data_IF_392314610270
#
_entry.id   IF_392314610270
#
_cell.length_a   1.000
_cell.length_b   1.000
_cell.length_c   1.000
_cell.angle_alpha   90.00
_cell.angle_beta   90.00
_cell.angle_gamma   90.00
#
_symmetry.space_group_name_H-M   'P 1'
#
loop_
_entity.id
_entity.type
_entity.pdbx_description
1 polymer ?
#
# COMPACT_ATOMS: atom_id res chain seq x y z
N UNK A 1 -20.16 20.71 18.17
CA UNK A 1 -21.36 20.02 17.47
C UNK A 1 -21.80 18.76 17.79
N UNK A 2 -22.44 18.34 18.22
CA UNK A 2 -23.12 17.14 18.95
C UNK A 2 -23.74 15.92 17.47
N UNK A 3 -23.51 15.03 17.87
CA UNK A 3 -23.32 13.76 16.92
C UNK A 3 -23.55 14.24 15.12
N UNK A 4 -22.17 14.97 15.04
CA UNK A 4 -21.79 15.90 13.83
C UNK A 4 -20.11 15.24 13.20
N UNK A 5 -20.71 13.98 12.25
CA UNK A 5 -19.85 13.44 12.06
C UNK A 5 -18.82 14.29 10.97
N UNK A 6 -17.36 14.19 11.24
CA UNK A 6 -16.20 14.78 11.01
C UNK A 6 -15.84 13.99 9.69
N UNK A 7 -15.31 14.41 8.40
CA UNK A 7 -14.42 13.33 8.01
C UNK A 7 -12.90 14.20 7.52
N UNK A 8 -11.96 13.35 7.83
CA UNK A 8 -10.61 13.73 7.45
C UNK A 8 -10.16 12.85 6.10
N UNK A 9 -9.69 13.57 4.82
CA UNK A 9 -9.26 12.98 4.40
C UNK A 9 -7.70 12.91 3.45
N UNK A 10 -6.99 12.92 3.89
CA UNK A 10 -5.90 13.44 3.18
C UNK A 10 -4.98 12.45 2.34
N UNK A 11 -5.19 12.20 1.20
CA UNK A 11 -4.69 11.18 0.34
C UNK A 11 -4.02 12.07 -0.99
N UNK A 12 -2.83 11.04 -1.77
CA UNK A 12 -2.09 11.46 -2.75
C UNK A 12 -3.02 10.16 -3.80
N UNK A 13 -2.68 10.42 -5.03
CA UNK A 13 -3.30 10.02 -6.42
C UNK A 13 -2.59 9.61 -6.90
N UNK A 14 -1.98 8.25 -6.88
CA UNK A 14 -1.04 7.24 -7.91
C UNK A 14 -1.97 7.02 -9.13
N UNK A 15 -1.12 7.62 -10.25
CA UNK A 15 -1.46 6.86 -11.43
C UNK A 15 -0.45 6.19 -12.29
N UNK A 16 -0.84 5.13 -12.31
CA UNK A 16 -0.72 4.07 -13.36
C UNK A 16 -1.11 3.35 -14.50
N UNK A 17 -0.69 3.16 -15.43
CA UNK A 17 -1.44 3.09 -16.62
C UNK A 17 -1.83 1.22 -17.03
N UNK A 18 -3.19 1.26 -17.58
CA UNK A 18 -3.39 -0.13 -17.92
C UNK A 18 -3.11 -0.73 -19.47
N UNK A 19 -1.78 -1.58 -19.80
CA UNK A 19 -1.77 -2.10 -21.16
C UNK A 19 -2.32 -3.05 -21.61
N UNK A 20 -3.18 -2.95 -22.79
CA UNK A 20 -4.25 -3.37 -23.38
C UNK A 20 -3.17 -4.24 -24.67
N UNK A 21 -2.66 -5.52 -24.75
CA UNK A 21 -2.18 -5.59 -26.37
C UNK A 21 -3.69 -6.12 -27.36
N UNK A 22 -4.03 -5.91 -28.73
CA UNK A 22 -4.89 -6.58 -29.11
C UNK A 22 -3.83 -6.84 -30.38
N UNK A 23 -3.99 -8.57 -30.54
CA UNK A 23 -3.03 -9.39 -31.75
C UNK A 23 -4.07 -9.46 -32.76
N UNK A 24 -3.76 -8.92 -33.70
CA UNK A 24 -4.51 -9.25 -34.67
C UNK A 24 -3.55 -10.16 -35.75
N UNK A 25 -4.00 -11.24 -36.32
CA UNK A 25 -3.35 -11.60 -37.27
C UNK A 25 -3.95 -12.16 -38.72
N UNK A 26 -3.51 -11.32 -39.96
CA UNK A 26 -4.36 -12.10 -41.09
C UNK A 26 -3.27 -12.83 -42.09
N UNK A 27 -3.92 -13.91 -42.58
CA UNK A 27 -3.65 -14.80 -43.59
C UNK A 27 -2.40 -13.48 -44.39
N UNK A 28 -1.34 -14.25 -44.51
CA UNK A 28 -0.33 -13.50 -45.83
C UNK A 28 0.19 -12.34 -45.62
N UNK A 29 -0.20 -11.53 -44.44
CA UNK A 29 0.42 -10.09 -44.08
C UNK A 29 1.11 -10.56 -42.80
N UNK A 30 0.63 -11.34 -41.66
CA UNK A 30 1.80 -11.61 -40.64
C UNK A 30 0.68 -11.05 -39.41
N UNK A 31 1.63 -11.13 -37.83
CA UNK A 31 0.87 -11.00 -36.84
C UNK A 31 1.18 -9.34 -36.77
N UNK A 32 0.02 -8.60 -36.56
CA UNK A 32 0.16 -6.76 -36.19
C UNK A 32 -0.12 -7.03 -34.63
N UNK A 33 0.58 -6.79 -33.54
CA UNK A 33 0.11 -6.27 -32.55
C UNK A 33 0.03 -4.91 -31.74
N UNK A 34 -1.80 -4.55 -32.03
CA UNK A 34 -1.96 -3.23 -31.14
C UNK A 34 -1.68 -2.73 -29.89
N UNK A 35 -1.09 -2.02 -29.45
CA UNK A 35 -0.86 -1.81 -27.78
C UNK A 35 -2.06 -0.23 -27.98
N UNK A 36 -2.77 -0.27 -26.73
CA UNK A 36 -3.54 0.43 -26.02
C UNK A 36 -3.28 0.90 -24.49
N UNK A 37 -2.80 2.12 -24.34
CA UNK A 37 -2.10 2.61 -23.10
C UNK A 37 -3.51 2.94 -22.34
N UNK A 38 -4.24 2.73 -21.30
CA UNK A 38 -5.15 3.59 -20.60
C UNK A 38 -4.91 4.01 -19.23
N UNK A 39 -4.70 5.25 -18.64
CA UNK A 39 -4.39 5.89 -17.59
C UNK A 39 -5.67 5.28 -16.14
N UNK A 40 -5.09 4.96 -15.50
CA UNK A 40 -5.85 4.52 -14.26
C UNK A 40 -5.31 5.65 -12.90
N UNK A 41 -6.32 6.15 -11.97
CA UNK A 41 -5.69 5.88 -10.67
C UNK A 41 -6.25 5.80 -9.78
N UNK A 42 -5.69 5.38 -8.31
CA UNK A 42 -6.08 4.71 -7.22
C UNK A 42 -5.43 5.78 -5.63
N UNK A 43 -6.45 6.21 -4.76
CA UNK A 43 -6.20 7.39 -3.40
C UNK A 43 -5.50 6.15 -2.58
N UNK A 44 -4.48 6.55 -2.09
CA UNK A 44 -3.54 5.98 -1.07
C UNK A 44 -3.62 7.22 -0.22
N UNK A 45 -3.46 6.99 0.99
CA UNK A 45 -3.29 7.92 2.14
C UNK A 45 -4.20 7.41 3.35
N UNK A 46 -4.49 8.41 4.04
CA UNK A 46 -5.45 8.64 5.61
C UNK A 46 -6.80 8.91 5.19
N UNK A 47 -7.88 8.27 5.64
CA UNK A 47 -9.02 8.69 5.51
C UNK A 47 -9.86 8.43 6.80
N UNK A 48 -10.02 9.41 7.65
CA UNK A 48 -10.68 9.57 9.07
C UNK A 48 -11.88 9.73 9.31
N UNK A 49 -12.64 9.12 9.53
CA UNK A 49 -13.83 9.65 10.33
C UNK A 49 -14.21 9.83 12.00
N UNK A 50 -14.34 10.86 12.06
CA UNK A 50 -14.96 11.20 13.90
C UNK A 50 -16.42 11.52 13.62
N UNK A 51 -17.21 10.90 14.58
CA UNK A 51 -17.93 11.71 15.61
C UNK A 51 -18.50 11.61 16.82
N UNK A 52 -18.32 12.85 17.38
CA UNK A 52 -18.22 13.06 18.86
C UNK A 52 -19.84 12.95 19.44
N UNK A 53 -20.14 12.19 20.48
CA UNK A 53 -21.06 12.21 21.19
C UNK A 53 -20.90 12.58 22.47
N UNK A 54 -21.46 14.21 22.69
CA UNK A 54 -21.18 15.27 23.83
C UNK A 54 -22.31 14.83 24.88
N UNK A 55 -22.10 14.47 26.19
CA UNK A 55 -22.95 14.39 27.37
C UNK A 55 -22.84 15.16 27.89
N UNK A 56 -24.26 15.41 28.92
CA UNK A 56 -24.22 17.00 29.89
C UNK A 56 -23.01 17.07 31.31
N UNK A 57 -22.45 15.91 30.90
CA UNK A 57 -21.38 15.55 32.38
C UNK A 57 -19.98 15.75 31.65
N UNK A 58 -19.01 16.85 30.56
CA UNK A 58 -18.17 16.77 30.17
C UNK A 58 -16.97 15.92 29.80
N UNK A 59 -18.37 14.58 29.38
CA UNK A 59 -17.63 13.62 28.64
C UNK A 59 -18.25 12.87 27.67
N UNK A 60 -17.31 12.63 26.33
CA UNK A 60 -16.92 13.19 24.92
C UNK A 60 -17.27 11.19 24.36
N UNK A 61 -17.96 10.57 24.15
CA UNK A 61 -17.90 9.86 23.54
C UNK A 61 -17.63 10.09 21.98
N UNK A 62 -16.31 9.72 21.53
CA UNK A 62 -15.52 10.03 20.04
C UNK A 62 -15.80 8.18 19.80
N UNK A 63 -16.76 8.24 17.91
CA UNK A 63 -16.19 6.96 17.48
C UNK A 63 -15.56 7.50 16.49
N UNK A 64 -14.12 6.84 16.12
CA UNK A 64 -12.96 6.92 15.29
C UNK A 64 -13.06 5.92 14.46
N UNK A 65 -13.09 6.12 13.23
CA UNK A 65 -12.80 4.86 12.04
C UNK A 65 -11.76 5.87 11.58
N UNK A 66 -10.46 5.05 11.50
CA UNK A 66 -9.38 5.47 10.33
C UNK A 66 -9.16 4.73 9.38
N UNK A 67 -9.17 4.71 7.97
CA UNK A 67 -8.59 3.79 7.53
C UNK A 67 -7.11 4.23 6.46
N UNK A 68 -6.33 3.49 6.11
CA UNK A 68 -4.78 3.75 5.80
C UNK A 68 -4.58 2.72 4.71
N UNK A 69 -4.57 3.84 3.32
CA UNK A 69 -4.65 2.82 2.25
C UNK A 69 -2.50 3.07 2.02
N UNK A 70 -2.29 2.07 1.31
CA UNK A 70 -0.84 2.17 0.79
C UNK A 70 -0.34 1.36 -0.31
N UNK A 71 0.62 1.89 -1.29
CA UNK A 71 1.10 0.74 -2.06
C UNK A 71 2.12 0.02 -1.31
N UNK A 72 1.95 -1.23 -1.38
CA UNK A 72 2.68 -2.64 -0.70
C UNK A 72 3.91 -2.64 -1.63
N UNK A 73 3.70 -2.66 -2.94
CA UNK A 73 4.29 -3.30 -4.28
C UNK A 73 3.62 -3.08 -5.35
N UNK A 74 4.39 -2.50 -6.68
CA UNK A 74 4.14 -2.78 -7.84
C UNK A 74 4.52 -4.20 -9.15
N UNK A 75 3.46 -4.62 -8.94
CA UNK A 75 3.79 -6.11 -10.13
C UNK A 75 3.77 -5.85 -11.20
N UNK A 76 4.54 -6.23 -11.68
CA UNK A 76 4.65 -7.06 -13.09
C UNK A 76 3.22 -7.32 -13.84
N UNK A 77 2.41 -6.94 -15.07
CA UNK A 77 1.83 -7.62 -15.15
C UNK A 77 2.46 -8.67 -16.25
N UNK A 78 1.30 -10.21 -15.50
CA UNK A 78 2.13 -11.71 -16.77
C UNK A 78 1.70 -11.61 -17.93
N UNK A 79 1.01 -10.85 -18.68
CA UNK A 79 0.03 -11.33 -19.56
C UNK A 79 1.62 -11.10 -20.82
N UNK A 80 1.66 -11.85 -21.56
CA UNK A 80 3.09 -13.08 -22.65
C UNK A 80 2.66 -12.08 -24.05
N UNK A 81 1.30 -11.57 -24.10
CA UNK A 81 1.28 -11.27 -25.29
C UNK A 81 1.72 -9.54 -25.36
N UNK A 82 2.27 -8.48 -24.15
CA UNK A 82 2.41 -7.66 -24.12
C UNK A 82 4.11 -7.66 -24.78
N UNK A 83 4.46 -6.68 -25.75
CA UNK A 83 5.76 -7.02 -26.79
C UNK A 83 7.24 -6.73 -25.18
N UNK A 84 7.91 -7.38 -26.00
CA UNK A 84 9.11 -7.40 -25.01
C UNK A 84 9.32 -6.14 -25.37
N UNK A 85 9.91 -5.45 -23.93
CA UNK A 85 10.44 -3.69 -23.77
C UNK A 85 9.28 -2.84 -23.55
N UNK A 86 8.09 -3.51 -23.07
CA UNK A 86 7.15 -2.54 -22.55
C UNK A 86 6.26 -3.09 -20.90
N UNK A 87 7.03 -2.41 -19.93
CA UNK A 87 6.96 -3.19 -18.75
C UNK A 87 5.83 -2.11 -18.36
N UNK A 88 4.32 -3.19 -18.24
CA UNK A 88 3.39 -2.77 -17.27
C UNK A 88 3.44 -3.08 -16.20
N UNK A 89 3.46 -2.32 -14.92
CA UNK A 89 3.39 -2.30 -13.55
C UNK A 89 2.24 -1.63 -12.56
N UNK A 90 1.45 -2.59 -12.25
CA UNK A 90 -0.31 -2.66 -11.61
C UNK A 90 0.50 -2.45 -9.69
N UNK A 91 -0.43 -1.62 -9.18
CA UNK A 91 0.10 -1.29 -7.75
C UNK A 91 -0.69 -2.10 -7.01
N UNK A 92 -0.18 -3.40 -5.71
CA UNK A 92 -0.56 -3.48 -5.18
C UNK A 92 -1.14 -2.61 -3.76
N UNK A 93 -2.43 -2.75 -3.31
CA UNK A 93 -2.61 -2.01 -2.38
C UNK A 93 -2.67 -2.65 -1.31
N UNK A 94 -2.61 -2.04 0.17
CA UNK A 94 -2.86 -2.57 1.68
C UNK A 94 -3.57 -1.65 2.11
N UNK A 95 -4.61 -2.00 2.66
CA UNK A 95 -5.44 -0.88 3.26
C UNK A 95 -5.80 -1.68 4.93
N UNK A 96 -5.85 -0.68 5.81
CA UNK A 96 -6.22 -1.34 7.35
C UNK A 96 -6.71 -0.07 7.25
N UNK A 97 -7.68 -0.72 8.33
CA UNK A 97 -9.40 0.12 8.78
C UNK A 97 -9.22 -0.51 10.24
N UNK A 98 -9.66 0.63 11.37
CA UNK A 98 -10.03 0.27 12.58
C UNK A 98 -11.23 0.96 12.71
N UNK A 99 -11.81 0.09 13.52
CA UNK A 99 -12.97 1.46 14.14
C UNK A 99 -12.70 1.12 15.88
N UNK A 100 -13.07 2.52 16.22
CA UNK A 100 -13.05 2.56 17.84
C UNK A 100 -14.06 3.62 18.50
N UNK A 101 -14.25 3.11 19.80
CA UNK A 101 -15.03 3.94 20.48
C UNK A 101 -14.78 3.98 21.80
N UNK A 102 -13.98 5.48 22.20
CA UNK A 102 -13.61 5.78 22.92
C UNK A 102 -14.37 6.99 23.80
N UNK A 103 -14.06 7.02 25.40
CA UNK A 103 -14.63 8.14 26.29
C UNK A 103 -13.54 9.33 26.45
N UNK A 104 -13.25 10.13 26.10
CA UNK A 104 -12.23 11.00 27.02
C UNK A 104 -13.63 12.02 27.44
N UNK A 105 -12.76 12.91 28.45
CA UNK A 105 -13.05 14.34 29.08
C UNK A 105 -12.95 15.35 28.26
N UNK A 106 -13.93 16.18 27.93
CA UNK A 106 -13.21 17.38 27.48
C UNK A 106 -12.09 17.83 27.50
N UNK A 107 -11.41 18.58 27.05
CA UNK A 107 -9.93 19.45 27.26
C UNK A 107 -8.32 18.59 27.44
N UNK A 108 -9.57 17.21 26.91
CA UNK A 108 -8.09 16.08 27.10
C UNK A 108 -7.92 15.61 25.79
N UNK A 109 -6.75 14.98 25.69
CA UNK A 109 -6.40 14.25 24.29
C UNK A 109 -6.11 12.75 24.41
N UNK A 110 -7.63 12.31 23.89
CA UNK A 110 -7.54 11.16 22.92
C UNK A 110 -6.08 10.07 22.41
N UNK A 111 -5.36 9.34 22.55
CA UNK A 111 -4.76 8.95 21.71
C UNK A 111 -5.10 7.39 21.12
N UNK A 112 -4.84 6.84 20.26
CA UNK A 112 -5.14 5.91 19.27
C UNK A 112 -4.03 5.50 18.60
N UNK A 113 -3.28 3.75 19.31
CA UNK A 113 -2.04 3.62 18.73
C UNK A 113 -2.45 1.86 18.54
N UNK A 114 -1.41 1.39 17.57
CA UNK A 114 -2.08 -0.35 17.11
C UNK A 114 -1.74 -0.41 16.09
N UNK A 115 -1.70 0.42 14.85
CA UNK A 115 -1.42 0.27 13.92
C UNK A 115 0.33 0.08 13.67
N UNK A 116 0.56 -1.20 14.04
CA UNK A 116 2.07 -1.51 13.75
C UNK A 116 2.46 -2.55 12.30
N UNK A 117 3.70 -1.83 11.30
CA UNK A 117 4.02 -2.30 10.45
C UNK A 117 5.25 -2.85 10.52
N UNK A 118 5.64 -5.01 11.01
CA UNK A 118 6.68 -4.94 10.57
C UNK A 118 6.70 -5.58 8.96
N UNK A 119 8.09 -5.00 8.29
CA UNK A 119 8.51 -5.22 7.37
C UNK A 119 9.71 -5.52 7.43
N UNK A 120 10.21 -6.94 6.87
CA UNK A 120 11.42 -7.98 7.08
C UNK A 120 11.62 -8.06 5.80
N UNK A 121 12.57 -7.20 5.05
CA UNK A 121 13.22 -7.77 3.66
C UNK A 121 14.42 -8.26 3.99
N UNK A 122 14.20 -9.65 3.01
CA UNK A 122 15.58 -10.58 3.07
C UNK A 122 15.89 -10.49 1.90
N UNK A 123 17.03 -9.83 1.43
CA UNK A 123 17.61 -9.79 0.24
C UNK A 123 19.15 -10.67 0.63
N UNK A 124 18.85 -11.78 -0.57
CA UNK A 124 20.52 -12.58 -0.30
C UNK A 124 21.04 -13.02 -1.31
N UNK A 125 22.12 -11.93 -1.41
CA UNK A 125 22.36 -11.89 -3.13
C UNK A 125 23.79 -13.23 -3.17
N UNK A 126 23.87 -14.05 -3.70
CA UNK A 126 24.14 -15.16 -3.81
C UNK A 126 25.44 -14.73 -5.20
N UNK A 127 27.09 -14.57 -5.15
CA UNK A 127 27.14 -14.41 -6.19
C UNK A 127 27.58 -15.79 -7.17
N UNK A 128 27.31 -15.78 -8.33
CA UNK A 128 27.40 -17.40 -8.81
C UNK A 128 28.56 -18.08 -9.03
N UNK A 129 28.68 -19.28 -8.91
CA UNK A 129 30.06 -20.28 -8.70
C UNK A 129 30.74 -20.21 -7.51
N UNK A 130 30.66 -18.87 -6.63
CA UNK A 130 31.72 -18.68 -5.42
C UNK A 130 30.89 -19.31 -4.12
N UNK A 131 29.44 -18.75 -4.67
CA UNK A 131 28.64 -19.19 -3.68
C UNK A 131 27.85 -20.66 -2.91
N UNK A 132 28.52 -21.68 -4.21
CA UNK A 132 28.61 -22.67 -3.89
C UNK A 132 28.71 -23.80 -3.58
N UNK A 133 30.30 -23.43 -3.03
CA UNK A 133 31.29 -23.72 -2.32
C UNK A 133 31.43 -24.30 -0.83
N UNK A 134 31.49 -25.64 -0.48
CA UNK A 134 31.16 -26.42 0.85
C UNK A 134 32.31 -25.43 1.68
N UNK A 135 32.05 -24.92 2.97
CA UNK A 135 32.88 -23.73 3.36
C UNK A 135 33.18 -22.45 3.44
N UNK A 136 33.55 -22.34 1.92
CA UNK A 136 33.13 -20.89 1.75
C UNK A 136 32.34 -19.87 1.30
N UNK A 137 31.85 -20.23 0.83
CA UNK A 137 30.15 -20.08 -0.05
C UNK A 137 29.84 -18.95 1.32
N UNK A 138 30.02 -19.14 2.73
CA UNK A 138 29.20 -17.89 3.42
C UNK A 138 29.92 -17.09 3.47
N UNK A 139 31.43 -16.73 3.18
CA UNK A 139 32.03 -15.38 2.78
C UNK A 139 31.87 -14.67 1.56
N UNK A 140 31.29 -15.38 0.82
CA UNK A 140 30.63 -14.91 -0.25
C UNK A 140 28.91 -14.66 -0.49
N UNK A 141 27.97 -14.63 0.34
CA UNK A 141 27.17 -14.68 0.81
C UNK A 141 26.33 -13.05 1.69
N UNK A 142 26.39 -12.18 0.94
CA UNK A 142 26.32 -10.64 1.85
C UNK A 142 24.46 -11.27 2.10
N UNK A 143 24.33 -11.02 3.33
CA UNK A 143 23.39 -11.15 4.02
C UNK A 143 22.77 -9.91 4.26
N UNK A 144 21.84 -9.19 3.87
CA UNK A 144 21.48 -7.76 3.99
C UNK A 144 19.84 -7.94 4.92
N UNK A 145 19.60 -7.91 5.69
CA UNK A 145 18.63 -7.63 6.51
C UNK A 145 18.27 -6.40 6.77
N UNK A 146 17.43 -5.80 6.32
CA UNK A 146 16.32 -4.64 6.33
C UNK A 146 15.05 -4.92 6.99
N UNK A 147 15.16 -4.54 8.30
CA UNK A 147 13.87 -4.48 8.93
C UNK A 147 13.49 -2.86 9.21
N UNK A 148 12.47 -2.85 8.71
CA UNK A 148 11.48 -1.20 8.73
C UNK A 148 10.41 -1.75 9.77
N UNK A 149 10.47 -0.77 10.89
CA UNK A 149 8.74 -0.73 11.94
C UNK A 149 8.20 0.61 11.35
N UNK A 150 7.31 0.40 10.80
CA UNK A 150 6.50 1.93 10.90
C UNK A 150 4.97 1.75 11.89
N UNK A 151 4.86 2.43 12.92
CA UNK A 151 3.66 2.81 13.77
C UNK A 151 3.17 4.21 13.48
N UNK A 152 1.72 3.82 13.46
CA UNK A 152 0.77 5.20 13.29
C UNK A 152 0.36 5.58 14.96
N UNK A 153 0.47 6.75 15.50
CA UNK A 153 0.02 7.46 16.06
C UNK A 153 -1.19 8.47 16.07
N UNK A 154 -2.52 8.48 16.14
CA UNK A 154 -3.15 9.56 16.11
C UNK A 154 -3.81 10.11 17.53
N UNK A 155 -3.52 11.56 17.14
CA UNK A 155 -3.84 12.06 18.49
C UNK A 155 -5.28 13.25 18.42
N UNK A 156 -6.14 12.94 18.85
CA UNK A 156 -7.44 13.81 18.84
C UNK A 156 -7.62 14.24 20.19
#
# INVERSE_FOLDING_TARGET
MNNQTALLKVVENFVYFNVKADTTSTVNVGTTVAVTTTPQSVSVGLVMTVTPQISAGDAVILNVRPTISSISELKEDPNPSIPAGIKNYVPQIRTREIESVMRVTSGEVAVLGGLMEDGVNWKTGRVPLLGQIPLIGELFTPRNNAATKSELVIFL
#
